data_IF_288404115716
#
_entry.id   IF_288404115716
#
_cell.length_a   1.000
_cell.length_b   1.000
_cell.length_c   1.000
_cell.angle_alpha   90.00
_cell.angle_beta   90.00
_cell.angle_gamma   90.00
#
_symmetry.space_group_name_H-M   'P 1'
#
loop_
_entity.id
_entity.type
_entity.pdbx_description
1 polymer ?
#
# COMPACT_ATOMS: atom_id res chain seq x y z
N UNK A 1 64.38 -53.78 -36.47
CA UNK A 1 63.25 -52.91 -37.15
C UNK A 1 63.62 -52.55 -38.15
N UNK A 2 62.41 -52.97 -38.73
CA UNK A 2 62.44 -53.02 -40.43
C UNK A 2 62.74 -51.22 -41.20
N UNK A 3 63.98 -51.04 -41.44
CA UNK A 3 64.48 -49.94 -42.02
C UNK A 3 63.45 -49.23 -43.11
N UNK A 4 62.27 -48.96 -42.85
CA UNK A 4 61.67 -48.03 -44.18
C UNK A 4 61.88 -46.65 -44.57
N UNK A 5 62.63 -46.48 -45.60
CA UNK A 5 63.13 -44.97 -45.73
C UNK A 5 62.20 -44.32 -46.52
N UNK A 6 60.64 -44.27 -46.91
CA UNK A 6 59.51 -43.41 -47.46
C UNK A 6 58.89 -43.18 -46.46
N UNK A 7 58.84 -43.84 -45.28
CA UNK A 7 57.87 -43.68 -43.70
C UNK A 7 58.68 -43.60 -41.98
N UNK A 8 58.45 -42.32 -42.05
CA UNK A 8 59.16 -42.55 -40.84
C UNK A 8 57.97 -41.99 -39.28
N UNK A 9 58.15 -43.08 -38.92
CA UNK A 9 57.20 -43.65 -37.70
C UNK A 9 57.47 -43.00 -36.53
N UNK A 10 58.56 -42.45 -36.31
CA UNK A 10 59.14 -41.83 -34.98
C UNK A 10 58.92 -40.03 -35.40
N UNK A 11 59.05 -39.70 -36.45
CA UNK A 11 58.89 -38.32 -36.22
C UNK A 11 57.11 -38.03 -36.87
N UNK A 12 56.56 -39.13 -37.22
CA UNK A 12 54.78 -39.32 -37.41
C UNK A 12 54.24 -38.52 -36.21
N UNK A 13 54.62 -39.94 -35.48
CA UNK A 13 54.42 -39.67 -33.92
C UNK A 13 55.21 -38.33 -32.83
N UNK A 14 56.26 -37.92 -33.43
CA UNK A 14 56.80 -37.00 -32.42
C UNK A 14 55.71 -35.54 -32.80
N UNK A 15 55.60 -35.37 -34.38
CA UNK A 15 54.70 -34.26 -34.92
C UNK A 15 53.13 -34.79 -34.35
N UNK A 16 52.83 -35.87 -34.09
CA UNK A 16 51.45 -35.65 -33.70
C UNK A 16 51.43 -35.51 -31.94
N UNK A 17 51.96 -35.95 -31.45
CA UNK A 17 52.18 -35.04 -29.72
C UNK A 17 52.56 -34.20 -30.16
N UNK A 18 53.40 -32.95 -30.97
CA UNK A 18 53.84 -31.92 -31.01
C UNK A 18 52.56 -30.88 -31.10
N UNK A 19 51.46 -31.25 -31.66
CA UNK A 19 50.51 -30.79 -32.34
C UNK A 19 49.56 -31.04 -31.48
N UNK A 20 49.01 -32.14 -30.67
CA UNK A 20 48.34 -32.18 -29.40
C UNK A 20 49.29 -30.95 -28.15
N UNK A 21 50.17 -31.08 -27.58
CA UNK A 21 50.95 -29.61 -26.81
C UNK A 21 50.96 -28.61 -27.48
N UNK A 22 51.16 -28.57 -28.56
CA UNK A 22 49.92 -26.92 -28.92
C UNK A 22 48.98 -26.73 -28.69
N UNK A 23 48.29 -27.35 -29.06
CA UNK A 23 46.18 -27.34 -29.31
C UNK A 23 46.20 -27.18 -27.58
N UNK A 24 46.89 -27.99 -26.04
CA UNK A 24 46.44 -27.94 -25.00
C UNK A 24 47.48 -26.43 -24.59
N UNK A 25 48.65 -25.97 -25.02
CA UNK A 25 49.30 -24.62 -24.69
C UNK A 25 47.71 -23.68 -25.06
N UNK A 26 47.48 -23.58 -26.50
CA UNK A 26 46.29 -22.77 -27.09
C UNK A 26 45.26 -22.22 -25.70
N UNK A 27 44.66 -23.87 -25.48
CA UNK A 27 43.82 -23.97 -24.56
C UNK A 27 44.08 -23.11 -23.32
N UNK A 28 45.15 -23.27 -22.46
CA UNK A 28 45.77 -22.59 -21.54
C UNK A 28 46.01 -21.19 -21.44
N UNK A 29 46.43 -20.91 -22.82
CA UNK A 29 46.36 -19.06 -22.92
C UNK A 29 44.93 -18.69 -22.68
N UNK A 30 43.73 -19.54 -23.66
CA UNK A 30 42.82 -18.81 -23.48
C UNK A 30 42.25 -18.77 -22.12
N UNK A 31 42.43 -19.96 -21.59
CA UNK A 31 41.66 -20.19 -19.76
C UNK A 31 42.47 -19.37 -19.09
N UNK A 32 43.69 -18.94 -19.31
CA UNK A 32 44.46 -18.13 -18.22
C UNK A 32 44.09 -16.58 -18.97
N UNK A 33 43.74 -15.95 -19.76
CA UNK A 33 43.22 -14.73 -20.50
C UNK A 33 42.05 -14.59 -20.23
N UNK A 34 41.42 -15.14 -20.39
CA UNK A 34 39.94 -15.28 -19.95
C UNK A 34 39.66 -15.49 -18.33
N UNK A 35 40.58 -15.92 -17.84
CA UNK A 35 40.07 -16.33 -16.09
C UNK A 35 38.74 -17.38 -15.98
N UNK A 36 38.54 -17.68 -17.21
CA UNK A 36 37.67 -18.76 -17.59
C UNK A 36 37.87 -20.28 -17.70
N UNK A 37 37.45 -21.54 -16.95
CA UNK A 37 37.98 -22.78 -17.34
C UNK A 37 36.66 -23.15 -18.63
N UNK A 38 36.01 -22.46 -18.46
CA UNK A 38 34.65 -22.86 -19.70
C UNK A 38 34.61 -21.44 -20.68
N UNK A 39 35.03 -21.41 -21.29
CA UNK A 39 35.21 -20.51 -22.49
C UNK A 39 34.50 -20.78 -23.58
N UNK A 40 33.89 -21.65 -23.89
CA UNK A 40 33.05 -22.32 -24.81
C UNK A 40 32.27 -23.21 -25.00
N UNK A 41 31.36 -23.60 -25.97
CA UNK A 41 30.40 -25.37 -25.69
C UNK A 41 31.10 -26.31 -25.72
N UNK A 42 32.23 -26.21 -26.64
CA UNK A 42 33.23 -27.14 -26.98
C UNK A 42 34.11 -27.75 -25.57
N UNK A 43 34.65 -27.00 -24.81
CA UNK A 43 35.13 -26.93 -23.39
C UNK A 43 34.20 -27.89 -22.60
N UNK A 44 32.95 -27.46 -21.96
CA UNK A 44 31.90 -28.14 -21.42
C UNK A 44 30.52 -27.61 -22.03
N UNK A 45 29.63 -28.46 -22.75
CA UNK A 45 28.33 -27.82 -22.86
C UNK A 45 27.23 -28.21 -21.59
N UNK A 46 27.42 -29.04 -20.89
CA UNK A 46 26.65 -28.71 -19.61
C UNK A 46 26.80 -27.79 -18.89
N UNK A 47 28.11 -27.79 -18.43
CA UNK A 47 28.73 -26.75 -17.37
C UNK A 47 28.09 -25.28 -18.05
N UNK A 48 28.45 -25.17 -19.54
CA UNK A 48 27.88 -23.77 -19.67
C UNK A 48 26.69 -23.43 -19.59
N UNK A 49 25.68 -24.50 -20.24
CA UNK A 49 24.26 -24.64 -19.97
C UNK A 49 24.05 -23.94 -18.39
N UNK A 50 24.30 -24.89 -16.89
CA UNK A 50 24.00 -24.25 -15.90
C UNK A 50 24.69 -22.97 -15.66
N UNK A 51 26.07 -22.68 -16.22
CA UNK A 51 26.08 -21.85 -16.05
C UNK A 51 24.67 -20.13 -16.67
N UNK A 52 24.83 -20.76 -17.80
CA UNK A 52 24.02 -19.53 -18.58
C UNK A 52 22.71 -19.07 -17.72
N UNK A 53 21.99 -20.73 -17.00
CA UNK A 53 21.12 -20.42 -16.02
C UNK A 53 21.33 -19.71 -15.25
N UNK A 54 22.27 -19.95 -13.88
CA UNK A 54 22.86 -19.37 -13.14
C UNK A 54 22.98 -17.88 -13.33
N UNK A 55 23.13 -17.29 -14.42
CA UNK A 55 23.70 -15.57 -14.71
C UNK A 55 22.12 -15.60 -15.04
N UNK A 56 21.71 -16.36 -15.99
CA UNK A 56 19.96 -15.69 -16.02
C UNK A 56 19.53 -14.94 -14.02
N UNK A 57 19.34 -16.31 -13.42
CA UNK A 57 18.58 -16.28 -11.96
C UNK A 57 19.57 -14.77 -11.28
N UNK A 58 20.93 -14.84 -11.26
CA UNK A 58 21.69 -13.62 -10.84
C UNK A 58 21.16 -12.65 -10.96
N UNK A 59 20.84 -12.56 -12.27
CA UNK A 59 20.52 -10.95 -13.18
C UNK A 59 19.05 -11.01 -12.74
N UNK A 60 18.33 -11.99 -12.52
CA UNK A 60 16.92 -12.12 -11.94
C UNK A 60 16.91 -11.47 -11.03
N UNK A 61 17.11 -12.12 -9.87
CA UNK A 61 17.17 -11.59 -8.28
C UNK A 61 18.05 -10.50 -8.18
N UNK A 62 19.08 -10.18 -9.06
CA UNK A 62 19.68 -8.79 -8.55
C UNK A 62 18.35 -7.33 -9.05
N UNK A 63 18.08 -7.90 -10.40
CA UNK A 63 16.66 -6.95 -10.53
C UNK A 63 15.44 -6.86 -9.40
N UNK A 64 15.66 -8.01 -9.10
CA UNK A 64 14.12 -7.98 -8.05
C UNK A 64 14.53 -7.69 -6.79
N UNK A 65 15.69 -7.40 -6.22
CA UNK A 65 16.40 -6.38 -5.15
C UNK A 65 16.15 -5.04 -5.19
N UNK A 66 16.52 -4.60 -6.39
CA UNK A 66 16.18 -3.04 -6.74
C UNK A 66 14.94 -3.47 -6.60
N UNK A 67 13.88 -3.77 -7.78
CA UNK A 67 12.34 -3.68 -7.32
C UNK A 67 12.18 -4.07 -5.99
N UNK A 68 12.46 -4.49 -4.79
CA UNK A 68 11.88 -4.55 -3.54
C UNK A 68 12.48 -3.26 -2.86
N UNK A 69 13.91 -2.70 -2.94
CA UNK A 69 13.82 -1.24 -2.50
C UNK A 69 13.21 -0.14 -3.10
N UNK A 70 12.44 -0.24 -4.45
CA UNK A 70 11.54 0.83 -5.21
C UNK A 70 10.09 0.45 -4.31
N UNK A 71 10.18 -0.71 -3.87
CA UNK A 71 8.63 -1.16 -2.99
C UNK A 71 8.99 -0.89 -1.27
N UNK A 72 9.90 -0.67 -0.89
CA UNK A 72 10.26 -0.08 0.06
C UNK A 72 10.24 1.64 0.08
N UNK A 73 10.74 2.39 -0.92
CA UNK A 73 10.95 3.96 -0.94
C UNK A 73 9.51 4.30 -1.28
N UNK A 74 8.68 3.62 -2.13
CA UNK A 74 7.10 3.88 -2.41
C UNK A 74 6.32 3.49 -1.21
N UNK A 75 6.48 2.82 -0.60
CA UNK A 75 5.94 1.97 1.41
C UNK A 75 6.35 3.92 2.14
N UNK A 76 7.39 3.92 2.05
CA UNK A 76 7.99 5.17 3.06
C UNK A 76 7.31 6.78 2.36
N UNK A 77 7.32 6.47 1.34
CA UNK A 77 6.92 7.87 0.86
C UNK A 77 4.97 8.08 1.16
N UNK A 78 4.20 6.83 1.04
CA UNK A 78 3.08 6.56 1.66
C UNK A 78 2.82 6.87 2.71
N UNK A 79 3.70 6.56 3.87
CA UNK A 79 3.98 6.24 5.13
C UNK A 79 3.89 7.75 5.63
N UNK A 80 5.35 8.97 4.86
CA UNK A 80 5.14 9.98 4.93
C UNK A 80 3.92 10.79 5.22
N UNK A 81 3.43 11.10 3.64
CA UNK A 81 1.87 11.23 3.54
C UNK A 81 0.79 10.94 4.31
N UNK A 82 1.02 9.56 5.14
CA UNK A 82 -0.25 9.04 6.34
C UNK A 82 0.24 9.75 7.28
N UNK A 83 1.63 9.91 8.21
CA UNK A 83 2.30 10.76 8.94
C UNK A 83 1.44 12.48 9.15
N UNK A 84 1.13 13.07 7.79
CA UNK A 84 0.68 14.41 7.81
C UNK A 84 -0.83 14.09 7.95
N UNK A 85 -1.49 13.04 7.69
CA UNK A 85 -2.84 13.06 7.55
C UNK A 85 -3.27 12.73 9.11
N UNK A 86 -2.79 11.95 9.65
CA UNK A 86 -2.30 11.68 10.71
C UNK A 86 -2.39 12.73 11.75
N UNK A 87 -1.33 13.92 11.65
CA UNK A 87 -1.15 14.70 12.62
C UNK A 87 -2.56 15.72 12.31
N UNK A 88 -2.79 15.85 10.77
CA UNK A 88 -3.98 17.12 10.63
C UNK A 88 -5.56 16.21 11.38
N UNK A 89 -5.27 14.65 11.53
CA UNK A 89 -6.51 14.34 12.39
C UNK A 89 -6.45 14.51 13.80
N UNK A 90 -5.39 14.44 14.19
CA UNK A 90 -5.10 14.58 15.84
C UNK A 90 -5.45 16.21 15.83
N UNK A 91 -5.35 17.03 14.84
CA UNK A 91 -5.32 18.45 15.03
C UNK A 91 -6.92 18.80 15.02
N UNK A 92 -7.70 18.16 14.24
CA UNK A 92 -9.16 17.92 14.43
C UNK A 92 -10.08 17.52 15.74
N UNK A 93 -8.92 16.11 16.10
CA UNK A 93 -9.42 15.98 17.52
C UNK A 93 -9.44 17.05 18.43
N UNK A 94 -8.23 17.70 18.75
CA UNK A 94 -8.22 18.61 20.23
C UNK A 94 -9.22 19.92 19.37
N UNK A 95 -9.23 20.50 17.88
CA UNK A 95 -10.36 20.82 18.01
C UNK A 95 -11.78 20.73 17.76
N UNK A 96 -11.90 19.85 18.17
CA UNK A 96 -13.43 19.18 18.14
C UNK A 96 -13.72 19.23 19.66
N UNK A 97 -12.70 18.72 20.65
CA UNK A 97 -12.18 18.46 21.88
C UNK A 97 -12.56 20.29 22.47
N UNK A 98 -11.86 21.25 21.66
CA UNK A 98 -12.18 22.66 22.02
C UNK A 98 -13.34 23.03 21.89
N UNK A 99 -13.83 22.83 20.62
CA UNK A 99 -15.84 22.98 20.38
C UNK A 99 -16.41 22.25 21.01
N UNK A 100 -16.29 21.23 21.50
CA UNK A 100 -17.30 20.52 22.32
C UNK A 100 -17.33 21.57 24.00
N UNK A 101 -16.51 22.47 24.33
CA UNK A 101 -16.74 23.18 25.74
C UNK A 101 -17.92 24.16 25.75
N UNK A 102 -18.81 23.95 26.54
CA UNK A 102 -20.28 24.96 26.38
C UNK A 102 -19.63 26.10 27.28
N UNK A 103 -18.29 26.44 27.27
CA UNK A 103 -18.27 28.34 26.98
C UNK A 103 -18.47 28.98 25.65
N UNK A 104 -17.30 27.93 24.84
CA UNK A 104 -17.27 28.31 23.45
C UNK A 104 -18.98 29.33 22.77
N UNK A 105 -18.63 30.45 22.65
CA UNK A 105 -20.04 31.23 22.24
C UNK A 105 -19.93 30.17 20.30
N UNK A 106 -21.02 30.61 19.70
CA UNK A 106 -21.51 30.33 18.62
C UNK A 106 -20.12 30.74 16.96
N UNK A 107 -19.93 32.23 17.22
CA UNK A 107 -18.69 32.79 16.25
C UNK A 107 -17.53 31.97 16.65
N UNK A 108 -17.24 31.60 18.40
CA UNK A 108 -15.92 30.66 18.45
C UNK A 108 -16.11 29.28 18.28
N UNK A 109 -17.33 28.50 17.97
CA UNK A 109 -17.80 27.68 17.56
C UNK A 109 -17.04 27.74 15.76
N UNK A 110 -17.76 28.49 15.08
CA UNK A 110 -17.20 28.60 13.87
C UNK A 110 -16.08 28.77 13.04
N UNK A 111 -15.29 29.56 14.24
CA UNK A 111 -13.92 29.62 13.72
C UNK A 111 -13.15 28.62 14.07
N UNK A 112 -13.58 27.63 14.99
CA UNK A 112 -12.88 26.28 15.06
C UNK A 112 -13.26 25.53 13.89
N UNK A 113 -14.81 25.62 13.42
CA UNK A 113 -15.08 24.91 12.36
C UNK A 113 -14.67 25.01 10.98
N UNK A 114 -14.03 26.41 10.83
CA UNK A 114 -13.49 27.26 9.94
C UNK A 114 -11.90 26.51 9.83
N UNK A 115 -10.87 26.32 10.84
CA UNK A 115 -9.65 25.68 10.70
C UNK A 115 -9.88 24.11 10.82
N UNK A 116 -10.87 23.14 11.03
CA UNK A 116 -11.08 22.02 11.05
C UNK A 116 -11.42 21.48 9.32
N UNK A 117 -12.54 22.87 8.86
CA UNK A 117 -12.59 22.25 6.96
C UNK A 117 -11.77 23.08 6.49
N UNK A 118 -10.37 23.52 6.88
CA UNK A 118 -8.94 23.62 6.46
C UNK A 118 -8.01 22.13 6.59
N UNK A 119 -8.25 22.01 7.35
CA UNK A 119 -7.22 20.57 7.77
C UNK A 119 -7.98 19.34 7.00
N UNK A 120 -9.36 19.44 6.81
CA UNK A 120 -9.97 18.35 5.88
C UNK A 120 -9.20 18.48 4.40
N UNK A 121 -9.73 19.86 4.01
CA UNK A 121 -9.11 20.28 2.77
C UNK A 121 -7.84 19.81 2.40
N UNK A 122 -6.49 20.05 3.58
CA UNK A 122 -5.49 19.60 3.56
C UNK A 122 -5.21 18.34 3.32
N UNK A 123 -5.63 17.39 4.14
CA UNK A 123 -5.85 15.76 3.94
C UNK A 123 -6.53 15.20 2.59
N UNK A 124 -7.45 16.26 1.92
CA UNK A 124 -7.45 15.62 0.66
C UNK A 124 -6.47 15.69 -0.23
N UNK A 125 -5.91 17.66 0.03
CA UNK A 125 -4.89 17.67 -0.95
C UNK A 125 -3.94 16.75 -1.08
N UNK A 126 -3.37 16.04 0.65
CA UNK A 126 -2.34 15.38 0.52
C UNK A 126 -2.82 13.81 -0.04
N UNK A 127 -3.84 13.21 0.16
CA UNK A 127 -4.43 12.11 -0.56
C UNK A 127 -4.50 12.13 -1.79
N UNK A 128 -4.82 13.39 -2.21
CA UNK A 128 -4.76 13.33 -4.50
C UNK A 128 -3.65 13.94 -4.66
N UNK A 129 -3.03 15.07 -4.51
CA UNK A 129 -1.52 15.01 -4.60
C UNK A 129 -0.23 14.24 -4.43
N UNK A 130 0.04 12.88 -3.60
CA UNK A 130 0.83 12.81 -3.15
C UNK A 130 1.10 11.44 -4.01
N UNK A 131 2.28 11.30 -4.90
CA UNK A 131 2.35 10.15 -5.96
C UNK A 131 4.11 9.65 -5.80
N UNK A 132 4.27 8.43 -6.08
CA UNK A 132 5.79 8.17 -6.68
C UNK A 132 5.62 7.50 -7.58
N UNK A 133 6.43 7.92 -8.59
CA UNK A 133 6.76 7.49 -9.92
C UNK A 133 5.65 7.69 -11.05
N UNK A 134 4.60 8.67 -10.77
CA UNK A 134 3.50 8.92 -11.50
C UNK A 134 1.78 8.02 -10.76
N UNK A 135 2.51 7.20 -10.14
CA UNK A 135 1.36 6.36 -8.74
C UNK A 135 0.75 7.32 -8.25
N UNK A 136 -0.54 7.56 -8.06
CA UNK A 136 -1.00 8.03 -7.16
C UNK A 136 -1.59 7.50 -5.84
N UNK A 137 -0.95 7.44 -4.73
CA UNK A 137 -0.60 6.36 -3.71
C UNK A 137 -1.90 6.41 -2.44
N UNK A 138 -2.73 7.52 -2.69
CA UNK A 138 -3.46 7.82 -1.04
C UNK A 138 -5.13 8.07 -1.88
N UNK A 139 -5.07 8.25 -3.40
CA UNK A 139 -6.28 8.86 -3.94
C UNK A 139 -6.95 7.60 -4.58
N UNK A 140 -6.71 6.40 -4.91
CA UNK A 140 -7.71 5.39 -5.21
C UNK A 140 -7.20 3.72 -4.78
N UNK A 141 -8.18 3.14 -4.32
CA UNK A 141 -7.81 1.86 -4.08
C UNK A 141 -7.33 0.83 -4.71
N UNK A 142 -5.97 0.49 -4.73
CA UNK A 142 -5.13 -0.44 -5.53
C UNK A 142 -4.51 -1.42 -5.31
N UNK A 143 -4.15 -2.43 -5.74
CA UNK A 143 -3.28 -3.50 -5.46
C UNK A 143 -1.39 -3.25 -6.47
N UNK A 144 -0.64 -3.30 -5.53
CA UNK A 144 0.65 -2.67 -6.10
C UNK A 144 1.28 -4.09 -5.87
N UNK A 145 1.70 -4.96 -7.47
CA UNK A 145 2.78 -6.01 -7.01
C UNK A 145 4.06 -5.60 -7.53
N UNK A 146 4.93 -5.82 -6.41
CA UNK A 146 5.70 -5.51 -7.01
C UNK A 146 6.95 -7.28 -7.14
N UNK A 147 7.60 -7.20 -8.29
CA UNK A 147 8.26 -8.66 -8.43
C UNK A 147 9.84 -8.79 -7.62
N UNK A 148 9.63 -9.62 -6.97
CA UNK A 148 10.51 -9.93 -5.86
C UNK A 148 11.45 -10.95 -6.05
N UNK A 149 11.31 -11.40 -7.16
CA UNK A 149 12.27 -13.28 -7.30
C UNK A 149 12.55 -13.10 -9.03
N UNK A 150 12.93 -13.99 -9.23
CA UNK A 150 13.42 -14.07 -10.63
C UNK A 150 12.53 -14.64 -11.75
N UNK A 151 11.81 -15.48 -11.12
CA UNK A 151 10.60 -16.11 -11.91
C UNK A 151 9.36 -16.02 -11.88
N UNK A 152 8.39 -16.00 -12.72
CA UNK A 152 6.97 -15.18 -12.83
C UNK A 152 5.68 -15.35 -11.86
N UNK A 153 5.25 -14.56 -11.41
CA UNK A 153 4.42 -14.66 -10.00
C UNK A 153 5.17 -14.98 -8.59
N UNK A 154 6.64 -14.63 -8.70
CA UNK A 154 7.39 -14.40 -7.03
C UNK A 154 7.19 -12.60 -6.79
N UNK A 155 5.76 -12.37 -6.22
CA UNK A 155 5.31 -11.41 -6.28
C UNK A 155 4.99 -10.72 -4.66
N UNK A 156 5.44 -9.44 -3.83
CA UNK A 156 4.72 -9.24 -3.00
C UNK A 156 3.39 -8.05 -3.28
N UNK A 157 2.40 -8.28 -2.98
CA UNK A 157 1.42 -6.73 -3.11
C UNK A 157 1.57 -5.93 -1.82
N UNK A 158 1.44 -4.86 -2.47
CA UNK A 158 1.24 -3.44 -1.77
C UNK A 158 -0.51 -2.88 -1.20
N UNK A 159 -0.71 -3.38 -0.63
CA UNK A 159 -2.09 -2.35 -0.74
C UNK A 159 -2.25 -1.34 0.11
N UNK A 160 -2.50 -0.27 -1.14
CA UNK A 160 -3.05 1.27 -1.46
C UNK A 160 -4.28 1.62 -1.07
N UNK A 161 -5.01 1.96 -0.15
CA UNK A 161 -6.64 2.44 0.34
C UNK A 161 -6.40 3.96 0.13
N UNK A 162 -7.47 4.48 -0.49
CA UNK A 162 -7.71 5.48 -0.58
C UNK A 162 -7.62 5.93 1.04
N UNK A 163 -7.26 7.73 0.87
CA UNK A 163 -7.78 8.19 2.36
C UNK A 163 -7.91 9.47 2.03
N UNK A 164 -9.16 9.86 2.06
CA UNK A 164 -9.68 11.58 2.05
C UNK A 164 -10.85 11.37 3.06
N UNK A 165 -11.29 12.80 2.66
CA UNK A 165 -12.45 12.70 3.96
C UNK A 165 -14.14 11.92 3.74
N UNK A 166 -14.24 11.57 2.62
CA UNK A 166 -14.75 10.45 2.32
C UNK A 166 -14.69 9.25 2.73
N UNK A 167 -13.21 8.40 2.70
CA UNK A 167 -12.87 7.26 3.20
C UNK A 167 -12.97 7.13 4.56
N UNK A 168 -12.36 7.88 5.06
CA UNK A 168 -12.44 8.38 6.34
C UNK A 168 -13.62 8.75 7.34
N UNK A 169 -14.54 8.94 6.41
CA UNK A 169 -16.01 9.40 7.28
C UNK A 169 -16.76 10.35 7.80
N UNK A 170 -15.56 11.56 7.06
CA UNK A 170 -15.44 13.29 7.67
C UNK A 170 -16.22 14.00 6.65
N UNK A 171 -17.01 13.24 5.73
CA UNK A 171 -17.57 14.49 4.80
C UNK A 171 -19.01 14.45 5.89
N UNK A 172 -19.19 16.33 5.66
CA UNK A 172 -19.71 16.66 6.47
C UNK A 172 -19.57 16.59 8.11
N UNK A 173 -18.28 16.40 8.53
CA UNK A 173 -17.72 16.52 9.60
C UNK A 173 -17.99 18.35 10.20
N UNK A 174 -19.10 18.41 10.94
CA UNK A 174 -19.77 19.61 11.44
C UNK A 174 -19.74 19.56 13.14
N UNK A 175 -18.74 20.45 13.82
CA UNK A 175 -18.87 20.97 15.25
C UNK A 175 -19.99 21.80 15.59
N UNK A 176 -20.77 22.76 14.33
CA UNK A 176 -21.82 22.97 14.72
C UNK A 176 -23.14 22.30 14.94
N UNK A 177 -23.33 21.44 14.27
CA UNK A 177 -24.40 20.25 14.09
C UNK A 177 -24.40 19.82 15.43
N UNK A 178 -25.81 20.28 15.92
CA UNK A 178 -25.44 19.57 17.27
C UNK A 178 -27.00 18.62 17.31
N UNK A 179 -26.29 17.12 17.18
CA UNK A 179 -27.66 15.76 17.10
C UNK A 179 -28.28 15.37 16.26
N UNK A 180 -27.53 14.14 15.76
CA UNK A 180 -28.08 13.05 14.62
C UNK A 180 -27.40 12.03 15.48
N UNK A 181 -28.26 11.32 16.46
CA UNK A 181 -27.77 10.10 17.08
C UNK A 181 -29.08 9.31 16.80
N UNK A 182 -29.07 7.88 15.37
CA UNK A 182 -29.74 7.10 15.22
C UNK A 182 -31.36 6.49 15.76
N UNK A 183 -31.27 6.79 17.68
CA UNK A 183 -32.30 6.41 17.85
C UNK A 183 -33.49 6.89 17.79
N UNK A 184 -33.91 7.86 17.37
CA UNK A 184 -35.14 8.47 17.04
C UNK A 184 -35.84 8.64 15.78
N UNK A 185 -34.94 7.93 14.75
CA UNK A 185 -35.46 8.77 13.16
C UNK A 185 -34.80 10.06 13.04
N UNK A 186 -34.42 10.73 11.57
CA UNK A 186 -33.99 11.72 11.34
C UNK A 186 -34.74 12.80 11.83
N UNK A 187 -33.44 13.43 13.06
CA UNK A 187 -34.40 14.97 13.43
C UNK A 187 -33.98 16.20 12.35
N UNK A 188 -35.39 16.44 12.66
CA UNK A 188 -35.69 17.43 11.51
C UNK A 188 -36.33 18.66 12.14
N UNK A 189 -36.16 19.60 11.43
CA UNK A 189 -36.46 21.36 11.76
C UNK A 189 -38.33 21.36 11.59
N UNK A 190 -39.11 21.07 12.50
CA UNK A 190 -40.41 21.98 12.22
C UNK A 190 -40.51 22.87 10.73
N UNK A 191 -41.32 22.42 10.16
CA UNK A 191 -41.25 23.40 8.64
C UNK A 191 -42.87 23.51 8.32
N UNK A 192 -43.19 24.42 7.36
CA UNK A 192 -44.42 23.99 6.61
C UNK A 192 -44.14 22.70 5.60
N UNK A 193 -45.50 22.28 5.95
CA UNK A 193 -45.65 21.20 5.50
C UNK A 193 -45.54 19.77 5.52
N UNK A 194 -44.10 20.04 6.67
CA UNK A 194 -44.05 18.42 7.21
C UNK A 194 -45.15 17.86 8.07
N UNK A 195 -45.22 16.38 7.96
CA UNK A 195 -46.38 15.85 8.35
C UNK A 195 -46.00 15.49 9.76
N UNK A 196 -46.83 15.31 10.72
CA UNK A 196 -46.60 15.04 11.89
C UNK A 196 -47.81 14.45 12.41
N UNK A 197 -47.34 13.27 13.33
CA UNK A 197 -47.75 12.33 13.67
C UNK A 197 -48.22 12.34 15.55
N UNK A 198 -49.64 12.57 15.44
CA UNK A 198 -50.27 11.68 16.92
C UNK A 198 -50.52 10.75 17.69
N UNK A 199 -50.24 10.79 19.23
CA UNK A 199 -50.04 9.82 19.66
C UNK A 199 -51.39 8.50 19.36
N UNK A 200 -52.29 8.80 18.92
CA UNK A 200 -53.21 8.42 18.29
C UNK A 200 -53.56 7.60 16.64
N UNK A 201 -52.02 8.55 15.92
CA UNK A 201 -51.89 7.82 15.06
C UNK A 201 -52.42 8.69 13.65
N UNK A 202 -52.78 9.72 13.69
CA UNK A 202 -53.55 10.68 13.34
C UNK A 202 -52.42 11.43 12.16
N UNK A 203 -52.62 11.64 11.07
CA UNK A 203 -51.52 12.41 10.76
C UNK A 203 -51.81 13.52 9.68
N UNK A 204 -50.78 14.75 10.12
CA UNK A 204 -51.08 16.00 9.72
C UNK A 204 -49.98 16.62 8.94
N UNK A 205 -49.81 17.53 7.97
CA UNK A 205 -48.91 18.67 7.62
C UNK A 205 -49.41 19.56 8.36
N UNK A 206 -48.45 20.31 8.65
CA UNK A 206 -48.08 21.64 9.35
C UNK A 206 -48.29 22.65 8.20
N UNK A 207 -49.44 23.38 8.83
CA UNK A 207 -49.30 24.66 8.58
C UNK A 207 -48.33 25.63 8.46
N UNK A 208 -47.81 27.17 8.23
CA UNK A 208 -46.89 27.85 8.41
C UNK A 208 -47.50 28.92 9.93
N UNK A 209 -49.13 28.56 10.55
CA UNK A 209 -49.48 28.94 11.52
C UNK A 209 -49.32 28.09 12.89
N UNK A 210 -49.38 26.84 12.62
CA UNK A 210 -49.05 25.43 13.44
C UNK A 210 -47.55 25.72 13.91
N UNK A 211 -46.31 26.23 12.97
CA UNK A 211 -44.85 26.48 13.45
C UNK A 211 -45.26 27.39 14.16
N UNK A 212 -45.48 28.40 14.35
CA UNK A 212 -45.52 29.52 15.30
C UNK A 212 -46.26 29.08 16.14
N UNK A 213 -47.18 28.49 16.27
CA UNK A 213 -48.01 27.66 17.79
C UNK A 213 -46.80 27.07 18.39
N UNK A 214 -46.26 25.89 17.92
CA UNK A 214 -45.34 25.18 17.99
C UNK A 214 -44.24 26.05 18.95
N UNK A 215 -43.90 26.86 17.88
CA UNK A 215 -42.62 27.88 18.71
C UNK A 215 -43.10 28.57 19.63
N UNK A 216 -44.74 28.93 20.16
CA UNK A 216 -45.35 29.51 21.15
C UNK A 216 -45.18 28.66 22.30
N UNK A 217 -45.74 27.34 21.88
CA UNK A 217 -45.32 25.83 23.14
C UNK A 217 -43.96 25.69 23.90
N UNK A 218 -43.41 26.15 22.65
CA UNK A 218 -42.16 25.40 23.04
C UNK A 218 -40.95 26.76 24.17
N UNK A 219 -41.36 27.87 23.45
CA UNK A 219 -40.91 29.06 24.19
C UNK A 219 -41.38 29.98 25.03
N UNK A 220 -42.82 30.06 24.93
CA UNK A 220 -43.99 31.01 25.60
C UNK A 220 -43.73 32.34 24.07
N UNK A 221 -44.25 33.04 24.58
CA UNK A 221 -45.15 34.49 23.69
C UNK A 221 -43.74 35.58 23.38
N UNK A 222 -42.81 35.50 22.51
CA UNK A 222 -41.69 36.43 22.48
C UNK A 222 -40.33 36.19 22.65
N UNK A 223 -40.05 34.68 22.67
CA UNK A 223 -38.43 33.99 22.80
C UNK A 223 -38.18 33.37 21.80
N UNK A 224 -36.72 33.28 21.21
CA UNK A 224 -36.40 32.69 20.52
C UNK A 224 -35.84 31.61 20.71
N UNK A 225 -35.49 30.80 19.56
CA UNK A 225 -35.09 29.04 20.21
C UNK A 225 -34.92 28.27 18.87
N UNK A 226 -33.85 27.29 18.71
CA UNK A 226 -34.08 26.17 17.73
C UNK A 226 -35.30 25.11 18.36
N UNK A 227 -35.68 24.60 17.00
CA UNK A 227 -36.62 23.42 16.85
C UNK A 227 -36.43 22.50 16.55
N UNK A 228 -36.91 21.42 17.18
CA UNK A 228 -36.44 19.97 16.61
C UNK A 228 -37.42 19.11 16.48
N UNK A 229 -38.01 18.16 15.43
CA UNK A 229 -38.68 16.92 15.40
C UNK A 229 -38.30 16.15 15.65
N UNK A 230 -38.57 14.83 15.91
CA UNK A 230 -37.97 13.27 16.32
C UNK A 230 -39.21 12.22 16.69
N UNK A 231 -39.07 11.71 15.79
CA UNK A 231 -40.04 10.19 15.72
C UNK A 231 -40.06 8.99 16.85
N UNK A 232 -41.22 9.09 17.54
CA UNK A 232 -40.86 8.27 18.81
C UNK A 232 -40.80 6.66 18.53
N UNK A 233 -40.65 5.86 19.03
CA UNK A 233 -40.53 4.13 18.92
C UNK A 233 -42.10 3.98 18.64
N UNK A 234 -43.00 4.67 18.98
CA UNK A 234 -44.60 4.61 18.94
C UNK A 234 -45.18 4.96 17.41
N UNK A 235 -44.49 5.79 16.46
CA UNK A 235 -44.73 6.27 15.44
C UNK A 235 -44.76 8.22 15.83
N UNK A 236 -45.29 8.23 16.85
CA UNK A 236 -45.97 9.86 17.48
C UNK A 236 -44.68 11.07 17.09
N UNK A 237 -45.25 11.83 16.65
CA UNK A 237 -43.76 12.94 16.23
C UNK A 237 -43.89 13.78 17.65
N UNK A 238 -42.53 13.60 17.86
CA UNK A 238 -42.41 14.60 19.43
C UNK A 238 -41.51 16.06 19.05
N UNK A 239 -41.41 17.11 19.91
CA UNK A 239 -40.27 18.40 19.82
C UNK A 239 -40.13 18.54 20.24
N UNK A 240 -38.70 19.18 20.65
CA UNK A 240 -37.83 19.88 21.37
C UNK A 240 -36.99 21.17 20.67
N UNK A 241 -37.45 21.48 21.78
CA UNK A 241 -36.99 23.44 21.83
C UNK A 241 -35.78 23.38 22.38
N UNK A 242 -34.73 24.18 21.96
CA UNK A 242 -33.57 24.52 22.82
C UNK A 242 -34.11 26.52 23.06
N UNK A 243 -33.80 27.55 24.13
CA UNK A 243 -34.18 28.59 23.91
C UNK A 243 -32.83 29.43 24.16
N UNK A 244 -32.63 30.48 23.86
CA UNK A 244 -31.30 31.29 23.52
C UNK A 244 -30.51 31.10 24.76
N UNK A 245 -31.26 30.90 25.77
CA UNK A 245 -30.70 30.48 27.25
C UNK A 245 -30.10 28.92 27.29
N UNK A 246 -30.36 28.46 26.49
CA UNK A 246 -29.95 27.01 26.43
C UNK A 246 -31.06 25.77 27.38
N UNK A 247 -31.77 26.46 28.02
CA UNK A 247 -33.04 25.47 28.24
C UNK A 247 -34.08 25.18 27.64
N UNK A 248 -33.62 23.29 27.26
CA UNK A 248 -34.40 22.62 26.93
C UNK A 248 -35.74 22.67 27.14
N UNK A 249 -37.04 22.38 26.34
CA UNK A 249 -37.87 22.21 26.59
C UNK A 249 -38.72 21.19 25.70
N UNK A 250 -39.72 20.51 25.64
CA UNK A 250 -40.49 19.66 25.06
C UNK A 250 -42.11 20.00 24.64
N UNK A 251 -42.90 19.34 23.41
CA UNK A 251 -43.89 19.80 23.50
C UNK A 251 -44.46 18.60 22.35
N UNK A 252 -45.72 18.21 22.82
CA UNK A 252 -46.62 17.17 22.20
C UNK A 252 -47.64 17.65 20.98
N UNK A 253 -48.18 16.93 20.01
CA UNK A 253 -48.64 17.19 18.98
C UNK A 253 -50.19 16.32 19.63
N UNK A 254 -51.12 16.81 19.42
CA UNK A 254 -52.70 16.49 19.47
C UNK A 254 -53.16 17.02 17.99
N UNK A 255 -53.76 15.70 17.32
CA UNK A 255 -54.88 15.86 15.93
C UNK A 255 -56.26 15.80 16.64
N UNK A 256 -57.17 16.58 15.99
CA UNK A 256 -58.09 16.26 16.61
C UNK A 256 -59.03 16.46 15.64
N UNK A 257 -59.89 15.37 14.98
CA UNK A 257 -60.53 14.90 13.60
C UNK A 257 -61.53 15.55 13.64
N UNK A 258 -61.93 15.93 11.91
CA UNK A 258 -63.51 16.76 11.75
C UNK A 258 -64.92 15.74 12.18
N UNK A 259 -64.58 14.89 12.21
CA UNK A 259 -65.28 13.69 12.47
C UNK A 259 -64.72 12.58 12.95
N UNK A 260 -64.75 11.72 14.24
CA UNK A 260 -64.14 10.78 15.17
C UNK A 260 -64.92 9.69 14.10
N UNK A 261 -65.69 9.59 13.57
CA UNK A 261 -66.27 8.22 12.91
C UNK A 261 -66.24 8.25 11.61
N UNK A 262 -65.88 8.88 11.08
CA UNK A 262 -65.46 9.18 9.52
C UNK A 262 -64.24 8.48 8.93
N UNK A 263 -64.27 7.08 8.16
CA UNK A 263 -63.55 6.37 7.14
C UNK A 263 -63.42 6.62 5.55
N UNK A 264 -61.99 7.69 4.84
CA UNK A 264 -61.01 7.92 6.53
C UNK A 264 -60.88 9.10 7.14
N UNK A 265 -60.58 8.92 8.45
CA UNK A 265 -60.56 10.35 9.58
C UNK A 265 -59.70 11.40 8.79
N UNK A 266 -60.64 12.61 8.30
CA UNK A 266 -59.89 13.76 8.07
C UNK A 266 -60.05 14.71 9.27
N UNK A 267 -58.34 14.96 9.19
CA UNK A 267 -57.72 15.63 10.37
C UNK A 267 -58.64 17.44 10.21
N UNK A 268 -58.84 17.96 11.25
CA UNK A 268 -59.26 19.84 11.50
C UNK A 268 -58.86 20.16 12.23
N UNK A 269 -57.68 20.31 13.17
CA UNK A 269 -57.02 21.10 13.61
C UNK A 269 -55.85 20.26 14.28
N UNK A 270 -54.72 20.69 14.35
CA UNK A 270 -53.53 20.68 15.23
C UNK A 270 -53.27 21.54 16.21
N UNK A 271 -52.69 20.84 17.82
CA UNK A 271 -52.52 21.55 19.35
C UNK A 271 -51.32 21.21 19.63
N UNK A 272 -50.46 22.15 20.02
CA UNK A 272 -49.23 21.77 20.80
C UNK A 272 -49.67 22.15 21.99
N UNK A 273 -49.13 20.89 22.74
CA UNK A 273 -48.73 21.54 24.76
C UNK A 273 -47.59 21.28 25.24
N UNK A 274 -47.15 22.02 25.93
CA UNK A 274 -45.91 22.16 26.33
C UNK A 274 -46.07 20.80 27.24
N UNK A 275 -44.62 20.29 27.32
CA UNK A 275 -44.29 19.01 28.11
C UNK A 275 -43.06 19.49 28.86
N UNK A 276 -42.53 18.90 30.04
CA UNK A 276 -41.39 19.04 30.72
C UNK A 276 -40.62 17.94 30.01
N UNK A 277 -39.50 18.70 29.08
CA UNK A 277 -38.37 17.96 28.72
C UNK A 277 -37.62 16.45 29.38
N UNK A 278 -38.25 15.29 29.26
CA UNK A 278 -37.53 14.63 30.07
C UNK A 278 -35.64 14.55 30.60
N UNK A 279 -35.63 13.54 31.26
CA UNK A 279 -33.54 13.36 31.29
C UNK A 279 -33.16 12.81 30.57
N UNK A 280 -34.11 12.42 29.31
CA UNK A 280 -33.68 11.44 27.98
C UNK A 280 -33.50 12.35 27.31
N UNK A 281 -34.46 13.19 26.97
CA UNK A 281 -35.08 14.47 26.18
C UNK A 281 -33.28 15.71 26.43
N UNK A 282 -33.33 15.71 27.29
CA UNK A 282 -32.62 16.52 27.94
C UNK A 282 -30.75 16.08 27.90
N UNK A 283 -30.84 14.85 27.92
CA UNK A 283 -29.25 14.40 27.90
C UNK A 283 -28.68 14.02 26.71
N UNK A 284 -29.80 13.64 25.63
CA UNK A 284 -29.56 13.91 24.11
C UNK A 284 -29.42 15.18 23.63
N UNK A 285 -29.33 16.26 23.75
CA UNK A 285 -29.31 17.60 23.78
C UNK A 285 -27.68 17.98 24.39
N UNK A 286 -27.34 17.64 25.51
CA UNK A 286 -26.71 17.90 25.79
C UNK A 286 -25.02 17.28 25.29
N UNK A 287 -25.58 15.82 25.96
CA UNK A 287 -23.81 14.99 26.12
C UNK A 287 -23.78 14.00 24.25
N UNK A 288 -24.91 14.00 23.55
CA UNK A 288 -24.61 13.16 22.44
C UNK A 288 -23.45 13.32 21.71
N UNK A 289 -22.81 15.19 21.50
CA UNK A 289 -22.64 15.23 19.92
C UNK A 289 -21.13 15.14 20.09
N UNK A 290 -20.46 15.19 21.06
CA UNK A 290 -19.10 15.39 21.21
C UNK A 290 -18.63 13.89 21.32
N UNK A 291 -19.63 12.70 21.52
CA UNK A 291 -19.08 11.66 21.91
C UNK A 291 -18.91 10.84 20.60
N UNK A 292 -19.69 11.71 19.36
CA UNK A 292 -19.78 10.93 17.82
C UNK A 292 -18.95 11.64 17.39
N UNK A 293 -18.90 12.81 17.92
CA UNK A 293 -17.32 13.31 16.47
C UNK A 293 -16.49 12.88 16.48
N UNK A 294 -16.18 12.83 18.09
CA UNK A 294 -14.52 12.00 18.40
C UNK A 294 -14.48 10.59 18.05
N UNK A 295 -15.73 10.14 18.50
CA UNK A 295 -15.68 8.68 17.74
C UNK A 295 -15.07 8.79 16.13
N UNK A 296 -15.87 9.27 15.73
CA UNK A 296 -15.58 9.59 13.68
C UNK A 296 -14.36 9.53 13.66
N UNK A 297 -13.64 10.89 14.33
CA UNK A 297 -11.96 11.06 14.32
C UNK A 297 -11.35 10.16 15.04
N UNK A 298 -11.61 9.07 15.49
CA UNK A 298 -11.22 7.85 16.30
C UNK A 298 -11.14 6.58 15.02
N UNK A 299 -12.16 6.58 14.87
CA UNK A 299 -12.43 5.37 13.99
C UNK A 299 -11.21 5.85 12.48
N UNK A 300 -11.49 7.31 12.20
CA UNK A 300 -10.21 7.64 10.82
C UNK A 300 -8.83 7.20 11.30
N UNK A 301 -8.50 8.11 12.64
CA UNK A 301 -7.20 8.04 12.70
C UNK A 301 -6.95 6.01 13.38
N UNK A 302 -7.44 5.63 13.47
CA UNK A 302 -7.50 3.77 13.57
C UNK A 302 -7.74 3.72 12.27
N UNK A 303 -8.30 3.95 11.12
CA UNK A 303 -7.96 3.42 9.54
C UNK A 303 -6.79 3.51 9.15
N UNK A 304 -5.77 5.43 9.39
CA UNK A 304 -4.87 5.73 9.16
C UNK A 304 -3.59 4.49 9.98
N UNK A 305 -3.94 4.12 11.16
CA UNK A 305 -2.68 3.29 11.84
C UNK A 305 -2.98 2.00 11.45
N UNK A 306 -4.23 1.24 11.14
CA UNK A 306 -3.93 0.34 10.39
C UNK A 306 -3.30 0.29 8.83
N UNK A 307 -3.57 1.11 8.05
CA UNK A 307 -2.67 1.27 6.59
C UNK A 307 -1.15 1.32 6.85
N UNK A 308 -0.98 2.19 8.00
CA UNK A 308 0.10 2.29 8.25
C UNK A 308 1.11 1.18 9.17
N UNK A 309 0.27 0.81 9.35
CA UNK A 309 0.75 -1.00 9.91
C UNK A 309 1.26 -1.79 9.27
N UNK A 310 0.23 -2.03 7.96
CA UNK A 310 0.56 -2.93 6.69
C UNK A 310 1.21 -2.40 5.70
N UNK A 311 2.04 -1.19 5.39
CA UNK A 311 2.95 -0.39 4.95
C UNK A 311 4.29 -0.77 5.43
N UNK A 312 4.43 -0.75 7.33
CA UNK A 312 5.65 -1.62 7.94
C UNK A 312 5.40 -2.56 7.92
N UNK A 313 4.84 -3.51 8.19
CA UNK A 313 4.60 -4.74 7.81
C UNK A 313 5.48 -5.09 6.44
N UNK A 314 4.56 -4.40 5.39
CA UNK A 314 5.46 -4.69 4.02
C UNK A 314 6.63 -4.30 3.69
N UNK A 315 7.28 -3.52 4.15
CA UNK A 315 8.58 -2.76 4.03
C UNK A 315 9.33 -3.72 5.01
N UNK A 316 9.13 -4.54 6.29
CA UNK A 316 9.91 -5.70 6.59
C UNK A 316 10.38 -6.64 5.90
N UNK A 317 8.69 -7.09 5.34
CA UNK A 317 8.78 -8.28 4.63
C UNK A 317 9.99 -7.66 3.42
N UNK A 318 9.73 -6.38 2.44
CA UNK A 318 10.96 -6.76 1.62
C UNK A 318 12.73 -6.49 2.17
N UNK A 319 12.80 -6.18 3.08
CA UNK A 319 14.13 -5.93 3.85
C UNK A 319 14.42 -7.30 4.53
N UNK A 320 13.18 -8.29 4.88
CA UNK A 320 13.67 -9.78 4.59
C UNK A 320 13.81 -10.67 3.48
N UNK A 321 13.53 -10.10 2.08
CA UNK A 321 13.35 -10.69 1.15
C UNK A 321 14.54 -9.86 0.86
N UNK A 322 15.22 -9.33 0.09
CA UNK A 322 16.22 -8.33 -0.24
C UNK A 322 17.63 -9.09 0.48
N UNK A 323 17.37 -9.27 1.76
CA UNK A 323 18.40 -10.46 2.49
C UNK A 323 18.83 -11.42 1.93
N UNK A 324 17.55 -12.59 1.61
CA UNK A 324 17.61 -13.48 1.30
C UNK A 324 17.91 -14.08 -0.03
N UNK A 325 17.23 -13.05 -0.94
CA UNK A 325 18.01 -12.80 -2.35
C UNK A 325 19.54 -12.70 -2.67
N UNK A 326 19.89 -11.75 -1.92
CA UNK A 326 21.56 -11.37 -1.66
C UNK A 326 22.15 -12.51 -1.05
N UNK A 327 21.74 -12.98 -0.64
CA UNK A 327 22.44 -14.49 0.30
C UNK A 327 22.20 -15.70 -1.02
N UNK A 328 21.03 -15.45 -1.96
CA UNK A 328 20.90 -16.70 -2.66
C UNK A 328 21.97 -15.79 -4.25
N UNK A 329 21.72 -14.88 -4.28
CA UNK A 329 23.04 -14.10 -5.51
C UNK A 329 24.59 -14.91 -5.32
N UNK A 330 24.79 -14.73 -3.79
CA UNK A 330 26.25 -14.91 -3.30
C UNK A 330 26.24 -16.55 -3.63
N UNK A 331 25.69 -17.22 -3.21
CA UNK A 331 25.42 -18.78 -3.40
C UNK A 331 25.62 -19.25 -4.76
N UNK A 332 24.54 -18.74 -5.34
CA UNK A 332 24.91 -19.18 -6.93
C UNK A 332 25.93 -18.15 -7.90
N UNK A 333 26.44 -17.04 -7.40
CA UNK A 333 27.88 -16.35 -7.50
C UNK A 333 29.01 -17.34 -7.71
N UNK A 334 29.14 -18.21 -6.38
CA UNK A 334 29.49 -18.90 -5.81
C UNK A 334 29.73 -19.89 -7.04
N UNK A 335 28.48 -20.92 -6.91
CA UNK A 335 28.52 -21.81 -7.22
C UNK A 335 28.60 -21.79 -8.68
N UNK A 336 28.21 -20.29 -9.53
CA UNK A 336 29.03 -20.33 -10.92
C UNK A 336 30.48 -20.31 -11.32
N UNK A 337 31.23 -19.65 -10.28
CA UNK A 337 32.82 -19.35 -10.23
C UNK A 337 33.26 -21.11 -10.19
N UNK A 338 32.52 -22.00 -9.21
CA UNK A 338 32.93 -23.32 -9.38
C UNK A 338 33.07 -24.46 -10.84
N UNK A 339 32.61 -23.71 -11.18
CA UNK A 339 31.45 -24.23 -12.64
C UNK A 339 32.37 -23.70 -13.73
N UNK A 340 32.98 -22.30 -13.54
CA UNK A 340 33.18 -21.37 -14.74
C UNK A 340 34.91 -20.87 -14.97
N UNK A 341 35.36 -20.78 -13.53
CA UNK A 341 36.50 -19.87 -13.11
C UNK A 341 37.43 -21.09 -13.14
N UNK A 342 38.67 -20.34 -13.75
CA UNK A 342 39.68 -21.20 -13.53
C UNK A 342 40.61 -20.90 -12.68
N UNK A 343 41.23 -22.19 -12.72
CA UNK A 343 42.27 -22.32 -11.24
C UNK A 343 43.80 -22.12 -11.43
N UNK A 344 44.02 -20.37 -11.74
CA UNK A 344 45.42 -20.11 -12.05
C UNK A 344 46.36 -21.32 -11.81
N UNK A 345 46.75 -21.41 -10.79
CA UNK A 345 47.62 -22.36 -10.40
C UNK A 345 47.69 -23.85 -11.03
N UNK A 346 46.79 -24.47 -11.44
CA UNK A 346 46.64 -25.25 -12.32
C UNK A 346 46.81 -25.23 -13.52
N UNK A 347 46.50 -23.64 -14.11
CA UNK A 347 46.49 -23.80 -15.65
C UNK A 347 48.08 -23.24 -15.98
N UNK A 348 48.63 -21.98 -15.13
CA UNK A 348 49.97 -22.14 -15.25
C UNK A 348 50.85 -23.03 -15.31
N UNK A 349 50.85 -24.20 -14.37
CA UNK A 349 51.46 -25.34 -14.51
C UNK A 349 51.09 -26.47 -15.73
N UNK A 350 50.17 -26.62 -16.04
CA UNK A 350 49.78 -26.80 -17.53
C UNK A 350 50.51 -26.11 -18.54
N UNK A 351 50.16 -25.09 -18.82
CA UNK A 351 51.00 -23.84 -19.67
C UNK A 351 52.40 -24.07 -19.71
N UNK A 352 53.03 -24.17 -18.68
CA UNK A 352 54.41 -24.44 -18.08
C UNK A 352 54.71 -25.70 -18.70
N UNK A 353 54.08 -26.68 -18.16
CA UNK A 353 54.14 -28.60 -18.83
C UNK A 353 53.77 -28.28 -20.60
N UNK A 354 53.21 -27.78 -20.94
CA UNK A 354 52.63 -27.65 -22.48
C UNK A 354 53.81 -26.99 -23.18
N UNK A 355 54.60 -25.95 -22.30
CA UNK A 355 55.92 -24.81 -23.31
C UNK A 355 57.19 -26.17 -23.23
N UNK A 356 57.24 -26.54 -22.04
CA UNK A 356 58.52 -27.74 -22.12
C UNK A 356 58.01 -28.91 -23.04
N UNK A 357 56.82 -29.23 -23.24
CA UNK A 357 56.42 -30.29 -24.06
C UNK A 357 57.16 -29.91 -25.67
N UNK A 358 56.59 -28.82 -25.93
CA UNK A 358 56.85 -27.90 -27.05
C UNK A 358 58.23 -27.96 -27.48
N UNK A 359 59.08 -27.73 -26.30
CA UNK A 359 60.47 -27.42 -26.70
C UNK A 359 61.41 -28.74 -27.05
N UNK A 360 60.80 -29.27 -25.86
CA UNK A 360 61.14 -31.12 -26.50
C UNK A 360 61.12 -31.62 -27.70
N UNK A 361 59.57 -31.58 -28.09
CA UNK A 361 59.10 -31.87 -29.13
C UNK A 361 59.82 -31.51 -30.41
N UNK A 362 59.96 -30.54 -30.14
CA UNK A 362 60.93 -30.03 -31.44
C UNK A 362 62.23 -30.52 -31.73
N UNK A 363 62.79 -30.70 -30.58
CA UNK A 363 64.21 -30.54 -30.28
C UNK A 363 64.49 -32.51 -30.86
N UNK A 364 63.13 -33.33 -30.60
CA UNK A 364 62.98 -34.56 -30.73
C UNK A 364 62.46 -34.76 -32.35
N UNK A 365 61.82 -33.96 -32.98
CA UNK A 365 61.22 -34.28 -34.15
C UNK A 365 62.30 -33.98 -35.33
N UNK A 366 63.75 -32.75 -34.75
CA UNK A 366 64.45 -32.43 -35.48
C UNK A 366 65.66 -33.71 -35.66
N UNK A 367 65.97 -34.85 -34.33
CA UNK A 367 66.66 -35.81 -34.00
C UNK A 367 66.04 -36.55 -35.05
N UNK A 368 64.74 -36.73 -34.91
CA UNK A 368 63.82 -38.10 -35.71
C UNK A 368 64.20 -37.63 -37.08
N UNK A 369 63.85 -36.57 -37.71
CA UNK A 369 64.48 -36.25 -39.00
C UNK A 369 65.24 -36.17 -39.49
N UNK A 370 66.56 -36.69 -38.43
CA UNK A 370 68.06 -36.71 -39.13
C UNK A 370 68.32 -38.44 -39.11
N UNK A 371 67.63 -39.31 -38.50
CA UNK A 371 67.84 -41.01 -38.73
C UNK A 371 67.92 -41.33 -39.69
N UNK A 372 67.15 -41.08 -41.00
CA UNK A 372 66.89 -41.23 -42.47
C UNK A 372 68.41 -40.66 -42.71
N UNK A 373 69.03 -39.59 -42.95
CA UNK A 373 70.12 -39.16 -43.27
C UNK A 373 71.34 -40.34 -42.81
N UNK A 374 71.39 -40.32 -41.51
CA UNK A 374 72.24 -41.83 -41.37
C UNK A 374 72.62 -42.68 -41.96
N UNK A 375 71.11 -43.45 -42.23
CA UNK A 375 70.59 -44.11 -43.04
C UNK A 375 71.36 -44.24 -44.18
N UNK A 376 70.92 -43.29 -45.06
CA UNK A 376 72.03 -43.06 -46.49
C UNK A 376 72.75 -42.22 -46.67
N UNK A 377 73.74 -42.05 -45.50
CA UNK A 377 74.84 -42.22 -45.32
C UNK A 377 75.66 -43.03 -44.82
N UNK A 378 75.18 -44.77 -44.77
CA UNK A 378 75.79 -46.01 -44.47
C UNK A 378 75.43 -46.56 -45.74
N UNK A 379 74.58 -46.31 -46.70
CA UNK A 379 74.43 -46.81 -48.11
C UNK A 379 75.58 -46.27 -49.26
N UNK A 380 75.83 -45.21 -48.87
CA UNK A 380 77.18 -44.40 -50.10
C UNK A 380 78.47 -44.62 -49.46
#
# INVERSE_FOLDING_TARGET
>A
MSQVINTNAMSLVAQNNLNKSQSALGTSIERLSSGLRINSAKDDAAGQAISNRFTGNINGLSQASRNANDGISLAQTTEGALNEINDNLQNIRRLTVQAANGTNSESDRQSIQDEINQRLAEINRISEQTEFNGVKVLSTDQNLSIQVGANDGQTININLSQMNTETLGMTGFDVLSFGNDDKFGAITTPSDGVVVKDASGNDMAMAASDVTQLKTALFGAGNTGQMFSYTKENGETAFVGVDDDGKVTAATVAITPEDPDADPVVPASMAFTAATATSDEVAKFGDSVSEGLLKTVDEALAQVDTLRSSLGASQNRFSSVISNLDNTVTNLSESRSRIMDADFASEVSNMSRANILQSAGTTVLAQANQVPQNVLSLLR
#
